data_IF_199012603684
#
_entry.id   IF_199012603684
#
_cell.length_a   1.000
_cell.length_b   1.000
_cell.length_c   1.000
_cell.angle_alpha   90.00
_cell.angle_beta   90.00
_cell.angle_gamma   90.00
#
_symmetry.space_group_name_H-M   'P 1'
#
loop_
_entity.id
_entity.type
_entity.pdbx_description
1 polymer ?
#
# COMPACT_ATOMS: atom_id res chain seq x y z
N UNK A 1 1.60 -2.36 -22.38
CA UNK A 1 2.33 -2.65 -21.17
C UNK A 1 1.56 -1.95 -20.44
N UNK A 2 0.97 -2.38 -19.42
CA UNK A 2 0.62 -1.74 -18.26
C UNK A 2 1.44 -0.50 -17.64
N UNK A 3 0.92 0.79 -17.60
CA UNK A 3 1.38 2.01 -17.19
C UNK A 3 1.77 1.75 -15.55
N UNK A 4 2.86 1.81 -14.99
CA UNK A 4 3.76 1.12 -13.54
C UNK A 4 2.88 1.97 -12.22
N UNK A 5 2.42 3.38 -12.43
CA UNK A 5 1.27 4.33 -12.28
C UNK A 5 0.16 3.11 -11.63
N UNK A 6 -0.67 2.81 -12.48
CA UNK A 6 -1.47 2.09 -12.52
C UNK A 6 -1.64 0.38 -11.77
N UNK A 7 -0.10 0.19 -12.07
CA UNK A 7 0.12 -0.96 -11.38
C UNK A 7 -0.10 -1.22 -9.60
N UNK A 8 1.05 0.30 -9.37
CA UNK A 8 1.49 0.90 -7.57
C UNK A 8 -0.44 0.97 -7.15
N UNK A 9 -1.29 1.76 -7.90
CA UNK A 9 -2.20 1.57 -7.90
C UNK A 9 -3.40 0.47 -7.26
N UNK A 10 -3.11 -0.64 -8.15
CA UNK A 10 -3.99 -1.89 -8.36
C UNK A 10 -3.15 -2.62 -7.28
N UNK A 11 -1.88 -2.95 -7.07
CA UNK A 11 -1.86 -3.72 -5.83
C UNK A 11 -2.04 -2.98 -4.46
N UNK A 12 -2.08 -1.42 -4.27
CA UNK A 12 -2.08 -0.69 -2.92
C UNK A 12 -3.59 -1.11 -3.12
N UNK A 13 -4.92 -1.35 -3.48
CA UNK A 13 -5.82 -1.06 -3.84
C UNK A 13 -6.67 -2.61 -2.87
N UNK A 14 -5.78 -3.77 -4.02
CA UNK A 14 -5.67 -5.47 -3.45
C UNK A 14 -5.42 -5.22 -2.19
N UNK A 15 -4.21 -4.81 -1.62
CA UNK A 15 -3.59 -5.04 -0.27
C UNK A 15 -4.50 -4.45 0.79
N UNK A 16 -5.40 -3.94 0.81
CA UNK A 16 -6.06 -2.36 1.83
C UNK A 16 -7.80 -2.91 1.52
N UNK A 17 -8.14 -3.85 0.51
CA UNK A 17 -9.68 -4.10 0.22
C UNK A 17 -9.93 -5.78 -0.36
N UNK A 18 -8.69 -6.29 -0.72
CA UNK A 18 -9.19 -7.56 -1.31
C UNK A 18 -8.22 -8.81 -0.29
N UNK A 19 -7.21 -9.12 -1.42
CA UNK A 19 -6.37 -9.77 -0.85
C UNK A 19 -5.18 -9.60 0.89
N UNK A 20 -5.28 -8.73 0.84
CA UNK A 20 -4.35 -7.69 1.96
C UNK A 20 -2.95 -8.57 2.47
N UNK A 21 -2.93 -9.35 1.50
CA UNK A 21 -0.76 -10.04 1.44
C UNK A 21 -0.96 -9.84 -0.07
N UNK A 22 0.15 -9.61 -0.76
CA UNK A 22 0.09 -9.93 -2.69
C UNK A 22 1.66 -9.94 -2.41
N UNK A 23 1.93 -10.80 -3.26
CA UNK A 23 2.99 -12.15 -3.75
C UNK A 23 3.85 -11.44 -5.02
N UNK A 24 5.00 -10.49 -4.50
CA UNK A 24 5.59 -9.95 -5.32
C UNK A 24 6.96 -10.59 -5.94
N UNK A 25 6.87 -11.43 -6.75
CA UNK A 25 8.22 -12.65 -6.77
C UNK A 25 8.34 -13.46 -5.68
N UNK A 26 9.48 -13.30 -4.71
CA UNK A 26 10.07 -13.75 -3.99
C UNK A 26 9.57 -13.02 -2.59
N UNK A 27 9.00 -11.83 -3.01
CA UNK A 27 8.90 -10.65 -1.94
C UNK A 27 7.63 -11.05 -1.50
N UNK A 28 6.94 -10.18 -0.32
CA UNK A 28 5.63 -10.36 0.13
C UNK A 28 4.89 -8.92 1.14
N UNK A 29 4.53 -8.40 0.34
CA UNK A 29 3.85 -7.02 0.57
C UNK A 29 2.18 -7.33 1.85
N UNK A 30 2.07 -6.82 2.69
CA UNK A 30 0.92 -7.37 3.64
C UNK A 30 0.23 -6.33 4.28
N UNK A 31 -0.69 -6.03 4.29
CA UNK A 31 -1.63 -5.16 5.15
C UNK A 31 -0.98 -5.04 6.62
N UNK A 32 -0.64 -6.04 7.23
CA UNK A 32 -0.39 -5.78 8.63
C UNK A 32 0.86 -5.27 8.64
N UNK A 33 2.03 -5.41 8.31
CA UNK A 33 2.94 -4.83 8.57
C UNK A 33 3.13 -3.32 7.94
N UNK A 34 2.26 -2.74 7.31
CA UNK A 34 2.36 -1.66 6.81
C UNK A 34 1.39 -1.03 7.59
N UNK A 35 0.67 -1.59 8.45
CA UNK A 35 -0.56 -1.40 9.60
C UNK A 35 0.73 -1.00 11.14
N UNK A 36 1.71 -1.79 10.97
CA UNK A 36 2.47 -1.73 12.57
C UNK A 36 3.13 -0.67 11.83
N UNK A 37 3.85 -0.41 10.64
CA UNK A 37 4.83 0.58 10.23
C UNK A 37 4.37 2.17 10.47
N UNK A 38 2.59 2.09 10.06
CA UNK A 38 2.06 3.12 10.72
C UNK A 38 1.88 3.86 11.53
N UNK A 39 2.39 3.08 12.55
CA UNK A 39 2.33 3.61 13.98
C UNK A 39 3.86 3.02 14.64
N UNK A 40 4.73 2.87 14.14
CA UNK A 40 6.14 3.28 14.30
C UNK A 40 6.51 4.65 14.19
N UNK A 41 7.74 5.29 14.99
CA UNK A 41 8.14 6.64 15.44
C UNK A 41 9.16 6.45 13.78
N UNK A 42 9.38 7.47 13.04
CA UNK A 42 10.04 8.16 11.80
C UNK A 42 9.86 6.96 10.66
N UNK A 43 8.29 7.11 10.55
CA UNK A 43 7.89 6.70 9.28
C UNK A 43 7.53 7.36 7.67
N UNK A 44 7.20 6.83 6.91
CA UNK A 44 6.99 7.90 5.48
C UNK A 44 5.78 7.57 5.52
N UNK A 45 4.75 6.68 6.08
CA UNK A 45 3.77 6.66 6.29
C UNK A 45 2.73 7.59 7.03
N UNK A 46 1.60 8.13 6.23
CA UNK A 46 0.81 8.87 6.95
C UNK A 46 -0.36 7.89 7.48
N UNK A 47 -1.38 8.17 8.56
CA UNK A 47 -1.98 7.16 9.12
C UNK A 47 -3.23 6.94 7.78
N UNK A 48 -3.53 8.35 7.37
CA UNK A 48 -4.92 7.97 6.33
C UNK A 48 -4.00 7.20 5.05
N UNK A 49 -3.01 6.92 4.98
CA UNK A 49 -2.72 6.12 3.81
C UNK A 49 -3.08 4.34 3.86
N UNK A 50 -3.11 4.44 5.28
CA UNK A 50 -3.27 2.92 5.94
C UNK A 50 -4.66 2.61 6.50
N UNK A 51 -5.49 3.49 7.16
CA UNK A 51 -6.66 4.02 7.59
C UNK A 51 -7.18 4.90 6.85
N UNK A 52 -8.76 4.50 6.52
CA UNK A 52 -9.48 5.09 6.24
C UNK A 52 -9.46 5.53 4.70
N UNK A 53 -8.69 4.65 3.81
CA UNK A 53 -8.06 5.14 2.88
C UNK A 53 -8.91 6.03 1.72
N UNK A 54 -8.32 6.95 1.52
CA UNK A 54 -8.80 7.36 0.19
C UNK A 54 -8.26 6.47 -1.28
N UNK A 55 -9.40 5.88 -2.10
CA UNK A 55 -8.92 5.10 -3.51
C UNK A 55 -8.42 6.19 -4.51
N UNK A 56 -8.90 7.42 -4.29
CA UNK A 56 -8.35 8.49 -5.36
C UNK A 56 -6.90 9.05 -5.51
N UNK A 57 -6.45 9.10 -3.48
CA UNK A 57 -5.08 9.56 -3.55
C UNK A 57 -3.92 8.51 -4.19
N UNK A 58 -3.62 8.60 -5.03
CA UNK A 58 -2.39 7.91 -5.99
C UNK A 58 -0.69 8.20 -5.45
N UNK A 59 -0.85 9.41 -4.42
CA UNK A 59 0.45 9.46 -3.37
C UNK A 59 0.66 8.60 -2.85
N UNK A 60 -0.36 8.21 -1.91
CA UNK A 60 -0.13 6.79 -0.99
C UNK A 60 -0.26 6.01 -1.53
N UNK A 61 0.11 5.41 -3.07
CA UNK A 61 0.28 4.23 -3.89
C UNK A 61 1.85 4.06 -3.70
N UNK A 62 2.51 5.50 -3.88
CA UNK A 62 3.77 5.90 -3.70
C UNK A 62 4.65 5.74 -2.88
N UNK A 63 4.15 6.08 -1.59
CA UNK A 63 4.46 5.97 -0.26
C UNK A 63 5.09 4.20 0.05
N UNK A 64 3.54 3.47 -0.56
CA UNK A 64 3.67 1.59 -0.21
C UNK A 64 4.84 1.24 -1.13
N UNK A 65 4.49 1.62 -2.42
CA UNK A 65 5.40 1.18 -3.21
C UNK A 65 6.29 1.96 -4.30
#
# INVERSE_FOLDING_TARGET
VQDPKHAKKTARNQLFTGARLLLLGIDTARYDQLFQLAYQDNNILLKRDVLNIDKQDDRAAYRIF
#
